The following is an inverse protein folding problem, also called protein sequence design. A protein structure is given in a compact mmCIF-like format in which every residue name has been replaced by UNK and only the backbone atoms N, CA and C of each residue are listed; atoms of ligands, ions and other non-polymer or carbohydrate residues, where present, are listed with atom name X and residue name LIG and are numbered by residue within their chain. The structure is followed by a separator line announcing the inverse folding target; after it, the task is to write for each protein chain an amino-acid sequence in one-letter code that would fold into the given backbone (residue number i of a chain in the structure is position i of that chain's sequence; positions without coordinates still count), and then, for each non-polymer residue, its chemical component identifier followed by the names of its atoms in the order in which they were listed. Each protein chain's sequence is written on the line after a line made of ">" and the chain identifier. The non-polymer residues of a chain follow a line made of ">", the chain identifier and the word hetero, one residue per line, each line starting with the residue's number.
data_IF_599530429732
#
_entry.id   IF_599530429732
#
_cell.length_a   1.000
_cell.length_b   1.000
_cell.length_c   1.000
_cell.angle_alpha   90.00
_cell.angle_beta   90.00
_cell.angle_gamma   90.00
#
_symmetry.space_group_name_H-M   'P 1'
#
loop_
_entity.id
_entity.type
_entity.pdbx_description
1 polymer ?
#
# COMPACT_ATOMS: atom_id res chain seq x y z
N UNK A 1 23.17 -19.83 -3.63
CA UNK A 1 21.95 -19.56 -4.03
C UNK A 1 20.50 -19.93 -3.49
N UNK A 2 20.65 -21.48 -3.35
CA UNK A 2 19.52 -22.24 -3.05
C UNK A 2 19.15 -21.95 -1.01
N UNK A 3 20.14 -22.29 -0.41
CA UNK A 3 19.88 -21.61 1.12
C UNK A 3 19.49 -20.50 1.43
N UNK A 4 20.00 -19.51 0.79
CA UNK A 4 19.47 -17.93 0.71
C UNK A 4 18.21 -18.06 0.24
N UNK A 5 17.51 -18.38 -0.85
CA UNK A 5 16.08 -18.45 -1.19
C UNK A 5 15.22 -19.21 -0.28
N UNK A 6 15.66 -20.44 0.42
CA UNK A 6 15.21 -20.82 1.41
C UNK A 6 14.76 -19.71 2.82
N UNK A 7 15.82 -19.15 3.05
CA UNK A 7 15.91 -18.55 4.34
C UNK A 7 14.89 -17.03 3.64
N UNK A 8 15.06 -16.66 2.69
CA UNK A 8 13.84 -15.58 2.30
C UNK A 8 12.67 -16.07 2.10
N UNK A 9 12.42 -17.32 1.54
CA UNK A 9 11.06 -18.10 1.88
C UNK A 9 10.62 -18.00 3.56
N UNK A 10 11.28 -18.38 4.25
CA UNK A 10 10.79 -18.00 5.61
C UNK A 10 10.86 -16.70 6.61
N UNK A 11 11.65 -15.97 5.64
CA UNK A 11 11.95 -14.76 6.25
C UNK A 11 10.63 -13.94 5.45
N UNK A 12 10.16 -14.31 4.39
CA UNK A 12 8.98 -13.71 3.47
C UNK A 12 7.82 -12.64 4.67
N UNK A 13 7.11 -14.19 5.32
CA UNK A 13 6.28 -13.28 6.01
C UNK A 13 6.10 -12.96 6.98
N UNK A 14 7.43 -12.85 7.81
CA UNK A 14 7.77 -11.90 8.92
C UNK A 14 8.24 -10.44 8.33
N UNK A 15 9.07 -10.25 6.96
CA UNK A 15 8.67 -8.87 6.68
C UNK A 15 7.34 -8.03 6.10
N UNK A 16 6.93 -8.98 5.41
CA UNK A 16 4.85 -8.31 5.11
C UNK A 16 4.72 -7.97 6.69
N UNK A 17 4.51 -8.87 7.90
CA UNK A 17 3.76 -8.38 8.61
C UNK A 17 4.72 -7.15 10.02
N UNK A 18 6.00 -7.31 9.57
CA UNK A 18 6.93 -6.14 10.40
C UNK A 18 6.34 -4.83 9.43
N UNK A 19 6.49 -4.61 8.19
CA UNK A 19 6.19 -3.38 7.20
C UNK A 19 4.70 -3.03 7.41
N UNK A 20 3.46 -4.53 7.43
CA UNK A 20 2.05 -3.69 7.48
C UNK A 20 1.91 -3.12 9.14
N UNK A 21 2.86 -3.70 9.99
CA UNK A 21 2.28 -2.96 11.19
C UNK A 21 3.06 -1.82 11.31
N UNK A 22 4.32 -1.45 10.97
CA UNK A 22 4.96 -0.42 10.62
C UNK A 22 4.23 0.97 10.20
N UNK A 23 3.42 0.61 8.89
CA UNK A 23 2.59 1.47 8.45
C UNK A 23 1.57 1.91 9.15
N UNK A 24 0.94 0.99 9.53
CA UNK A 24 -0.95 0.93 10.01
C UNK A 24 -0.28 1.54 11.46
N UNK A 25 0.43 1.60 12.33
CA UNK A 25 0.75 2.30 13.59
C UNK A 25 1.74 3.30 13.05
N UNK A 26 2.24 3.85 11.83
CA UNK A 26 2.62 5.36 11.44
C UNK A 26 4.13 4.95 12.49
N UNK A 27 5.01 3.89 12.58
CA UNK A 27 5.47 3.71 13.76
C UNK A 27 6.95 5.06 13.35
N UNK A 28 7.15 6.08 14.05
CA UNK A 28 8.36 6.61 13.59
C UNK A 28 9.93 6.22 14.39
N UNK A 29 10.59 5.05 14.12
CA UNK A 29 11.19 4.59 14.24
C UNK A 29 12.25 5.41 13.08
N UNK A 30 13.57 5.24 13.50
CA UNK A 30 15.13 5.80 12.27
C UNK A 30 15.25 4.39 12.13
N UNK A 31 15.56 3.54 12.95
CA UNK A 31 16.33 2.43 12.67
C UNK A 31 15.13 1.03 11.62
N UNK A 32 14.17 1.30 12.18
CA UNK A 32 13.23 0.56 11.12
C UNK A 32 12.92 1.20 9.92
N UNK A 33 12.93 2.37 9.78
CA UNK A 33 12.84 3.12 8.91
C UNK A 33 14.15 2.66 7.86
N UNK A 34 14.95 2.71 8.44
CA UNK A 34 16.68 2.16 7.52
C UNK A 34 16.49 1.04 7.03
N UNK A 35 16.33 0.08 8.09
CA UNK A 35 15.83 -1.53 7.50
C UNK A 35 15.18 -1.12 6.64
N UNK A 36 13.52 -0.62 6.12
CA UNK A 36 12.90 -0.33 5.23
C UNK A 36 12.93 -0.47 4.01
N UNK A 37 14.13 0.49 3.99
CA UNK A 37 14.68 1.56 2.70
C UNK A 37 15.50 0.18 2.12
N UNK A 38 16.39 -0.37 2.93
CA UNK A 38 17.49 -1.33 2.69
C UNK A 38 16.65 -2.34 1.49
N UNK A 39 15.91 -2.99 2.51
CA UNK A 39 15.43 -4.11 1.96
C UNK A 39 14.50 -3.62 0.56
N UNK A 40 14.16 -2.34 0.20
CA UNK A 40 13.18 -1.88 -0.60
C UNK A 40 14.33 -1.57 -1.57
N UNK A 41 15.84 -1.26 -1.45
CA UNK A 41 16.94 -1.26 -2.43
C UNK A 41 17.36 -2.90 -2.79
N UNK A 42 17.55 -3.93 -2.01
CA UNK A 42 17.68 -5.15 -2.09
C UNK A 42 16.40 -5.92 -3.14
N UNK A 43 15.18 -6.09 -3.07
CA UNK A 43 14.05 -5.93 -3.80
C UNK A 43 14.55 -5.68 -4.93
N UNK A 44 14.51 -4.00 -5.13
CA UNK A 44 14.54 -3.40 -6.55
C UNK A 44 16.16 -3.77 -7.27
N UNK A 45 17.11 -4.35 -7.01
CA UNK A 45 18.12 -4.79 -7.76
C UNK A 45 17.54 -6.16 -7.97
N UNK A 46 17.39 -6.81 -7.09
CA UNK A 46 16.83 -8.48 -7.55
C UNK A 46 16.03 -8.41 -8.57
N UNK A 47 14.88 -7.52 -8.80
CA UNK A 47 14.24 -7.23 -9.77
C UNK A 47 14.80 -6.49 -11.05
N UNK A 48 15.40 -5.78 -11.09
CA UNK A 48 16.40 -5.19 -11.94
C UNK A 48 17.25 -6.46 -13.02
N UNK A 49 17.92 -7.07 -11.95
CA UNK A 49 18.78 -8.30 -12.85
C UNK A 49 17.70 -9.30 -13.17
N UNK A 50 16.28 -9.77 -12.63
CA UNK A 50 15.18 -10.40 -12.92
C UNK A 50 14.59 -9.90 -14.55
N UNK A 51 14.46 -8.64 -14.42
CA UNK A 51 14.25 -7.96 -15.90
C UNK A 51 14.91 -8.24 -16.85
N UNK A 52 16.59 -7.94 -16.85
CA UNK A 52 17.27 -8.61 -17.34
C UNK A 52 17.61 -9.61 -18.09
N UNK A 53 17.27 -10.60 -17.18
CA UNK A 53 17.15 -11.86 -18.02
C UNK A 53 15.89 -12.09 -18.34
N UNK A 54 15.04 -11.85 -18.22
CA UNK A 54 14.15 -11.92 -18.85
C UNK A 54 14.19 -11.48 -20.12
N UNK A 55 14.27 -10.41 -20.43
CA UNK A 55 14.89 -9.42 -21.44
C UNK A 55 15.69 -10.47 -22.75
N UNK A 56 16.97 -11.19 -22.38
CA UNK A 56 17.92 -11.41 -22.71
C UNK A 56 17.21 -12.91 -23.30
N UNK A 57 16.36 -13.47 -22.08
CA UNK A 57 15.86 -14.52 -22.65
C UNK A 57 15.08 -14.15 -23.97
N UNK A 58 14.04 -13.69 -24.13
CA UNK A 58 13.34 -12.76 -25.10
C UNK A 58 13.93 -12.57 -26.45
N UNK A 59 15.40 -11.98 -26.34
CA UNK A 59 16.43 -11.63 -27.56
C UNK A 59 16.67 -12.50 -28.40
N UNK A 60 16.94 -13.76 -27.09
CA UNK A 60 17.32 -15.26 -27.98
C UNK A 60 16.50 -15.90 -28.79
N UNK A 61 15.03 -15.81 -28.31
CA UNK A 61 14.07 -16.62 -29.15
C UNK A 61 13.61 -15.30 -29.91
N UNK A 62 14.17 -14.67 -30.28
CA UNK A 62 13.84 -13.41 -31.45
C UNK A 62 14.62 -13.82 -32.90
N UNK A 63 14.11 -14.00 -34.35
CA UNK A 63 14.55 -14.21 -35.46
C UNK A 63 15.83 -13.06 -35.10
N UNK A 64 16.77 -12.92 -35.40
CA UNK A 64 17.67 -11.82 -35.76
C UNK A 64 16.92 -11.13 -37.06
N UNK A 65 16.09 -9.88 -36.46
CA UNK A 65 15.45 -8.79 -37.42
C UNK A 65 14.04 -8.44 -36.73
N UNK A 66 13.98 -7.44 -35.63
CA UNK A 66 13.04 -6.16 -35.91
C UNK A 66 13.03 -5.38 -34.86
N UNK A 67 12.78 -4.26 -34.67
CA UNK A 67 13.25 -2.96 -33.99
C UNK A 67 12.01 -3.12 -32.33
N UNK A 68 12.82 -2.68 -31.28
CA UNK A 68 13.03 -2.24 -29.83
C UNK A 68 11.17 -1.26 -30.03
N UNK A 69 10.13 -1.38 -29.49
CA UNK A 69 9.47 -0.76 -28.60
C UNK A 69 7.98 -0.99 -28.11
N UNK A 70 7.98 -1.64 -26.53
CA UNK A 70 6.74 -1.60 -26.09
C UNK A 70 6.82 -1.10 -24.45
N UNK A 71 6.46 -0.11 -24.06
CA UNK A 71 6.16 0.73 -22.92
C UNK A 71 5.17 -0.48 -22.37
N UNK A 72 4.87 -1.02 -21.48
CA UNK A 72 4.01 -1.59 -20.76
C UNK A 72 4.05 -1.38 -19.13
N UNK A 73 2.98 -0.94 -18.86
CA UNK A 73 1.73 0.03 -17.35
C UNK A 73 2.22 -1.02 -16.23
N UNK A 74 3.01 -0.42 -15.37
CA UNK A 74 2.99 -0.40 -14.18
C UNK A 74 1.49 -0.70 -13.41
N UNK A 75 1.15 -2.14 -12.87
CA UNK A 75 0.80 -2.75 -11.81
C UNK A 75 0.27 -3.92 -11.43
N UNK A 76 1.21 -4.74 -10.42
CA UNK A 76 1.00 -6.17 -9.94
C UNK A 76 2.22 -7.14 -9.90
N UNK A 77 3.28 -6.40 -9.63
CA UNK A 77 4.56 -7.21 -9.74
C UNK A 77 5.28 -7.33 -8.02
N UNK A 78 4.36 -7.75 -7.09
CA UNK A 78 4.99 -8.31 -5.94
C UNK A 78 5.16 -10.07 -5.61
N UNK A 79 5.15 -10.45 -6.59
CA UNK A 79 5.10 -12.00 -6.31
C UNK A 79 5.17 -13.02 -7.41
N UNK A 80 5.36 -12.13 -8.65
CA UNK A 80 6.06 -13.22 -9.69
C UNK A 80 7.20 -13.47 -10.18
N UNK A 81 8.20 -12.41 -9.16
CA UNK A 81 9.85 -12.72 -9.19
C UNK A 81 10.72 -13.85 -8.53
N UNK A 82 9.66 -14.60 -7.68
CA UNK A 82 10.32 -15.77 -6.66
C UNK A 82 9.78 -16.73 -7.44
N UNK A 83 8.90 -16.80 -8.05
CA UNK A 83 8.53 -18.34 -8.99
C UNK A 83 9.58 -18.48 -10.35
N UNK A 84 9.77 -17.29 -10.63
CA UNK A 84 10.87 -16.93 -12.15
C UNK A 84 12.13 -17.60 -11.47
N UNK A 85 12.32 -17.21 -10.45
CA UNK A 85 14.12 -17.50 -9.87
C UNK A 85 14.40 -19.15 -9.84
N UNK A 86 12.93 -19.60 -9.36
CA UNK A 86 13.36 -21.58 -9.32
C UNK A 86 13.21 -21.96 -10.51
N UNK A 87 12.36 -21.87 -11.64
CA UNK A 87 12.28 -21.90 -13.08
C UNK A 87 13.62 -21.64 -13.92
N UNK A 88 14.53 -21.45 -13.56
CA UNK A 88 16.20 -21.09 -14.30
C UNK A 88 16.98 -22.21 -13.29
N UNK A 89 16.60 -22.95 -12.70
CA UNK A 89 17.60 -24.32 -12.40
C UNK A 89 17.98 -24.95 -13.20
N UNK A 90 17.14 -25.34 -14.44
CA UNK A 90 17.86 -26.13 -15.33
C UNK A 90 17.70 -25.80 -16.81
N UNK A 91 19.12 -25.42 -16.56
CA UNK A 91 20.17 -25.46 -18.29
C UNK A 91 21.41 -24.04 -18.47
N UNK A 92 22.31 -24.71 -18.58
CA UNK A 92 23.50 -23.75 -19.00
C UNK A 92 24.25 -23.28 -18.13
N UNK A 93 25.07 -24.12 -17.42
CA UNK A 93 26.45 -23.50 -16.05
C UNK A 93 27.30 -23.10 -17.49
N UNK A 94 26.99 -22.07 -17.70
CA UNK A 94 27.71 -21.39 -18.79
C UNK A 94 27.73 -19.72 -17.89
N UNK A 95 29.24 -19.63 -17.65
CA UNK A 95 29.35 -18.57 -16.46
C UNK A 95 28.98 -17.19 -17.06
N UNK A 96 27.70 -17.21 -16.86
CA UNK A 96 26.83 -15.79 -17.65
C UNK A 96 26.96 -14.77 -16.57
N UNK A 97 27.82 -13.41 -16.86
CA UNK A 97 27.72 -12.29 -15.43
C UNK A 97 26.84 -12.01 -14.82
N UNK A 98 25.54 -12.27 -15.78
CA UNK A 98 24.17 -12.13 -15.41
C UNK A 98 23.64 -12.80 -14.16
N UNK A 99 23.79 -14.32 -14.08
CA UNK A 99 23.68 -15.13 -13.32
C UNK A 99 24.59 -15.11 -11.89
N UNK A 100 25.98 -13.84 -11.76
CA UNK A 100 26.61 -13.57 -10.78
C UNK A 100 26.05 -12.43 -10.01
N UNK A 101 25.43 -11.85 -11.18
CA UNK A 101 24.70 -10.41 -10.42
C UNK A 101 23.96 -10.87 -9.96
N UNK A 102 22.96 -11.70 -10.06
CA UNK A 102 21.69 -12.04 -9.93
C UNK A 102 22.25 -12.47 -8.35
N UNK A 103 22.77 -13.75 -8.15
CA UNK A 103 23.70 -14.14 -6.91
C UNK A 103 24.06 -13.43 -5.96
N UNK A 104 24.44 -12.29 -6.41
CA UNK A 104 24.38 -10.97 -5.33
C UNK A 104 23.60 -10.37 -4.59
N UNK A 105 22.31 -10.27 -5.94
CA UNK A 105 21.15 -9.63 -5.26
C UNK A 105 20.53 -10.16 -4.36
N UNK A 106 20.55 -11.50 -4.43
CA UNK A 106 19.57 -12.69 -3.87
C UNK A 106 20.68 -12.47 -2.48
N UNK A 107 21.93 -12.74 -2.04
CA UNK A 107 22.43 -12.91 -1.12
C UNK A 107 22.38 -11.34 -0.38
N UNK A 108 22.26 -10.34 -1.01
CA UNK A 108 21.74 -8.94 -0.42
C UNK A 108 20.61 -8.75 0.12
N UNK A 109 19.90 -9.24 -0.77
CA UNK A 109 18.63 -9.32 0.01
C UNK A 109 18.49 -10.83 0.75
N UNK A 110 19.19 -12.00 1.35
CA UNK A 110 18.83 -12.60 2.18
C UNK A 110 19.66 -12.16 3.48
N UNK A 111 20.51 -11.08 3.17
CA UNK A 111 21.15 -10.36 4.26
C UNK A 111 20.57 -9.66 5.28
N UNK A 112 19.44 -8.75 3.70
CA UNK A 112 18.31 -7.57 4.74
C UNK A 112 17.77 -8.13 5.07
N UNK A 113 16.77 -9.61 4.57
CA UNK A 113 15.66 -10.34 5.48
C UNK A 113 16.21 -10.41 7.09
N UNK A 114 17.39 -11.02 7.27
CA UNK A 114 17.54 -11.65 8.78
C UNK A 114 17.48 -10.68 9.31
N UNK A 115 17.32 -9.44 9.31
CA UNK A 115 17.44 -8.15 10.19
C UNK A 115 16.18 -7.76 10.91
N UNK A 116 15.08 -8.25 9.59
CA UNK A 116 13.60 -8.57 10.32
C UNK A 116 13.54 -9.21 11.62
N UNK A 117 13.92 -9.81 12.06
CA UNK A 117 13.88 -10.42 13.26
C UNK A 117 14.47 -9.56 14.32
N UNK A 118 15.29 -8.38 14.16
CA UNK A 118 15.29 -7.71 15.31
C UNK A 118 13.93 -6.41 15.34
N UNK A 119 12.97 -6.49 14.12
CA UNK A 119 11.70 -5.85 14.68
C UNK A 119 10.86 -6.66 14.90
N UNK A 120 10.49 -7.87 15.16
CA UNK A 120 9.34 -8.85 15.56
C UNK A 120 8.37 -8.51 16.66
N UNK A 121 9.41 -7.93 17.66
CA UNK A 121 9.10 -7.09 18.85
C UNK A 121 7.44 -6.08 18.64
N UNK A 122 7.33 -5.64 17.70
CA UNK A 122 6.85 -4.66 16.83
C UNK A 122 5.08 -5.41 16.61
N UNK A 123 5.09 -6.56 16.68
CA UNK A 123 4.09 -7.26 15.77
C UNK A 123 3.30 -7.74 17.26
N UNK A 124 3.89 -7.99 18.79
CA UNK A 124 3.17 -7.86 19.49
C UNK A 124 2.80 -6.57 20.76
N UNK A 125 3.52 -5.27 20.15
CA UNK A 125 2.74 -4.46 20.64
C UNK A 125 1.55 -3.83 19.50
N UNK A 126 1.44 -4.41 18.46
CA UNK A 126 0.47 -4.29 17.48
C UNK A 126 -0.51 -4.47 18.08
N UNK A 127 -0.98 -5.90 18.67
CA UNK A 127 -2.43 -6.36 19.41
C UNK A 127 -2.37 -5.48 20.02
N UNK A 128 -2.10 -4.99 21.05
CA UNK A 128 -1.86 -4.28 22.22
C UNK A 128 -2.86 -2.85 22.16
N UNK A 129 -2.20 -2.40 21.09
CA UNK A 129 -2.96 -0.85 20.47
C UNK A 129 -4.22 -0.92 19.79
N UNK A 130 -4.41 -2.20 19.09
CA UNK A 130 -5.67 -2.55 18.56
C UNK A 130 -6.96 -2.45 19.47
N UNK A 131 -6.69 -2.55 20.48
CA UNK A 131 -7.75 -2.41 21.96
C UNK A 131 -7.91 -0.75 22.07
N UNK A 132 -6.57 -0.23 22.15
CA UNK A 132 -6.83 1.39 22.43
C UNK A 132 -6.66 2.19 20.73
N UNK A 133 -6.79 1.91 19.96
CA UNK A 133 -6.66 2.63 19.11
C UNK A 133 -8.06 3.09 18.17
N UNK A 134 -9.02 2.11 18.86
CA UNK A 134 -10.54 1.98 18.06
C UNK A 134 -11.09 3.22 19.11
N UNK A 135 -10.60 3.94 19.63
CA UNK A 135 -10.97 5.22 21.17
C UNK A 135 -10.40 6.84 20.30
N UNK A 136 -8.98 6.26 19.65
CA UNK A 136 -8.04 7.61 19.42
C UNK A 136 -8.52 8.04 17.69
N UNK A 137 -8.70 7.38 16.63
CA UNK A 137 -9.13 7.88 15.52
C UNK A 137 -10.72 9.09 15.27
N UNK A 138 -11.05 9.42 16.42
CA UNK A 138 -12.02 10.11 16.19
C UNK A 138 -11.22 11.31 17.58
N UNK A 139 -10.26 11.98 17.81
CA UNK A 139 -9.51 12.42 18.70
C UNK A 139 -8.72 13.58 17.90
N UNK A 140 -7.61 12.81 17.33
CA UNK A 140 -6.44 13.80 16.10
C UNK A 140 -7.07 14.34 14.93
N UNK A 141 -8.14 14.24 14.60
CA UNK A 141 -8.77 14.76 13.38
C UNK A 141 -10.17 16.21 13.80
N UNK A 142 -10.01 16.81 14.72
CA UNK A 142 -10.83 17.87 15.24
C UNK A 142 -11.37 18.32 13.31
N UNK A 143 -12.65 18.35 13.64
CA UNK A 143 -13.51 19.25 12.35
C UNK A 143 -13.84 20.77 13.04
N UNK A 144 -14.25 20.41 14.45
CA UNK A 144 -14.55 21.71 14.79
C UNK A 144 -14.02 23.16 14.76
N UNK A 145 -14.31 23.79 13.34
CA UNK A 145 -14.15 25.10 13.02
C UNK A 145 -15.40 25.67 11.88
N UNK A 146 -16.26 26.20 12.65
CA UNK A 146 -17.01 27.18 12.06
C UNK A 146 -16.51 28.03 10.65
N UNK A 147 -16.59 28.10 9.68
CA UNK A 147 -16.16 28.81 8.23
C UNK A 147 -16.04 30.06 8.59
N UNK A 148 -14.39 30.79 8.49
CA UNK A 148 -14.27 31.90 8.61
C UNK A 148 -15.16 32.79 7.02
N UNK A 149 -15.13 31.87 6.52
CA UNK A 149 -15.26 32.64 4.91
C UNK A 149 -16.05 31.91 4.38
N UNK A 150 -16.77 32.97 3.47
CA UNK A 150 -17.70 32.19 2.81
C UNK A 150 -17.61 31.44 1.19
N UNK A 151 -18.38 30.96 1.53
CA UNK A 151 -18.04 29.41 0.42
C UNK A 151 -18.03 29.97 -0.91
N UNK A 152 -17.37 30.19 -1.77
CA UNK A 152 -17.99 30.88 -3.55
C UNK A 152 -17.92 29.48 -4.27
N UNK A 153 -19.17 29.70 -4.95
CA UNK A 153 -19.23 28.85 -6.45
C UNK A 153 -19.98 27.80 -5.96
N UNK A 154 -20.31 27.42 -4.57
CA UNK A 154 -20.72 26.42 -3.74
C UNK A 154 -22.65 26.52 -3.42
N UNK A 155 -23.20 27.39 -3.95
CA UNK A 155 -24.78 27.97 -3.59
C UNK A 155 -25.51 26.42 -4.28
N UNK A 156 -25.60 26.16 -4.90
CA UNK A 156 -26.37 25.30 -5.53
C UNK A 156 -26.50 24.18 -4.78
N UNK A 157 -25.06 23.68 -4.42
CA UNK A 157 -24.42 22.15 -3.40
C UNK A 157 -25.89 22.43 -1.70
N UNK A 158 -25.58 23.53 -1.25
CA UNK A 158 -25.79 24.18 -0.21
C UNK A 158 -27.41 24.26 -0.49
N UNK A 159 -28.02 24.90 -1.00
CA UNK A 159 -29.55 24.57 -1.35
C UNK A 159 -30.30 23.40 -1.72
N UNK A 160 -29.03 22.48 -2.45
CA UNK A 160 -29.50 20.90 -2.36
C UNK A 160 -29.79 20.25 -0.82
N UNK A 161 -28.77 20.32 -0.16
CA UNK A 161 -28.54 20.35 1.66
C UNK A 161 -29.89 21.03 2.43
N UNK A 162 -29.89 21.95 1.52
CA UNK A 162 -31.43 22.75 3.01
C UNK A 162 -32.45 22.45 2.37
N UNK A 163 -32.65 22.04 0.97
CA UNK A 163 -34.01 21.54 0.64
C UNK A 163 -34.17 20.51 1.34
N UNK A 164 -33.33 19.61 0.79
CA UNK A 164 -33.32 17.99 1.93
C UNK A 164 -33.34 17.74 3.25
N UNK A 165 -32.94 18.95 3.83
CA UNK A 165 -33.22 19.14 5.55
C UNK A 165 -34.67 19.69 6.01
N UNK A 166 -35.05 20.40 4.86
CA UNK A 166 -36.84 21.04 4.90
C UNK A 166 -37.63 20.27 4.49
N UNK A 167 -37.23 18.45 4.20
CA UNK A 167 -38.24 17.84 3.34
C UNK A 167 -38.35 17.50 4.56
N UNK A 168 -40.06 17.50 5.17
CA UNK A 168 -40.99 16.90 6.10
C UNK A 168 -40.64 14.91 6.07
N UNK A 169 -40.72 14.09 6.73
CA UNK A 169 -40.86 12.93 7.00
C UNK A 169 -41.95 12.63 6.44
N UNK A 170 -42.11 11.79 5.16
CA UNK A 170 -43.61 11.94 4.90
C UNK A 170 -44.07 10.46 5.39
N UNK A 171 -43.60 9.84 6.33
CA UNK A 171 -43.96 8.41 7.11
C UNK A 171 -44.97 8.58 8.26
N UNK A 172 -46.45 7.94 7.95
CA UNK A 172 -47.07 7.23 9.09
C UNK A 172 -46.00 7.48 10.56
N UNK A 173 -46.66 8.20 11.44
CA UNK A 173 -46.24 8.02 12.51
C UNK A 173 -46.93 6.36 13.07
N UNK A 174 -46.81 5.56 12.38
CA UNK A 174 -47.06 4.05 12.92
C UNK A 174 -45.75 4.26 14.37
N UNK A 175 -46.19 3.28 15.61
CA UNK A 175 -45.32 3.07 16.29
C UNK A 175 -44.18 2.49 16.93
N UNK A 176 -43.14 2.71 15.73
CA UNK A 176 -42.45 2.38 16.17
C UNK A 176 -41.07 3.22 16.23
N UNK A 177 -40.31 3.60 17.37
CA UNK A 177 -39.59 4.66 17.47
C UNK A 177 -38.58 4.83 16.48
N UNK A 178 -38.18 4.05 15.64
CA UNK A 178 -37.10 3.65 15.22
C UNK A 178 -37.00 3.94 13.39
N UNK A 179 -37.91 4.65 13.08
CA UNK A 179 -38.56 4.44 11.15
C UNK A 179 -37.91 5.62 10.39
N UNK A 180 -37.97 6.75 11.56
CA UNK A 180 -37.64 7.95 10.72
C UNK A 180 -36.44 8.98 10.78
N UNK A 181 -35.02 8.38 10.54
CA UNK A 181 -33.98 8.67 10.39
C UNK A 181 -33.13 8.81 9.01
N UNK A 182 -33.06 9.77 8.19
CA UNK A 182 -32.77 9.89 7.03
C UNK A 182 -31.41 10.43 7.01
N UNK A 183 -30.29 9.83 5.86
CA UNK A 183 -29.07 9.90 6.03
C UNK A 183 -28.50 10.69 5.25
N UNK A 184 -27.86 11.63 5.41
CA UNK A 184 -27.30 12.67 3.47
C UNK A 184 -25.65 12.21 3.76
N UNK A 185 -25.09 11.76 2.54
CA UNK A 185 -23.99 11.40 2.99
C UNK A 185 -23.16 12.23 1.62
N UNK A 186 -21.98 12.91 2.34
CA UNK A 186 -21.38 14.00 1.00
C UNK A 186 -19.93 13.24 0.67
N UNK A 187 -19.80 12.97 -0.42
CA UNK A 187 -18.56 12.20 -0.88
C UNK A 187 -17.61 12.75 -1.81
N UNK A 188 -16.29 12.23 -2.06
CA UNK A 188 -15.50 13.17 -2.54
C UNK A 188 -13.84 12.80 -2.36
N UNK A 189 -12.67 12.84 -2.67
CA UNK A 189 -11.41 12.93 -2.71
C UNK A 189 -10.72 13.87 -1.42
N UNK A 190 -10.13 13.87 -0.54
CA UNK A 190 -8.90 14.55 0.11
C UNK A 190 -9.32 16.28 -0.30
N UNK A 191 -9.36 16.86 0.72
CA UNK A 191 -9.01 18.51 0.02
C UNK A 191 -10.38 19.00 -0.77
N UNK A 192 -11.12 18.33 -1.12
CA UNK A 192 -12.49 19.05 -1.69
C UNK A 192 -13.36 19.67 -1.05
N UNK A 193 -13.24 19.88 0.18
CA UNK A 193 -13.88 21.08 1.01
C UNK A 193 -15.51 20.69 1.77
N UNK A 194 -15.20 19.50 1.31
CA UNK A 194 -16.65 18.29 2.05
C UNK A 194 -17.26 18.90 3.77
N UNK A 195 -16.02 19.03 4.24
CA UNK A 195 -16.38 19.49 5.84
C UNK A 195 -16.51 20.89 5.54
N UNK A 196 -16.10 21.96 4.89
CA UNK A 196 -16.60 23.35 4.69
C UNK A 196 -18.61 23.17 4.62
N UNK A 197 -18.54 22.32 3.15
CA UNK A 197 -19.72 22.63 2.53
C UNK A 197 -20.88 22.19 3.60
N UNK A 198 -20.50 21.30 4.56
CA UNK A 198 -21.33 20.70 5.77
C UNK A 198 -21.71 22.33 6.47
N UNK A 199 -20.67 22.86 6.89
CA UNK A 199 -20.51 23.58 8.36
C UNK A 199 -20.97 25.02 7.73
N UNK A 200 -21.15 25.21 6.72
CA UNK A 200 -21.86 26.42 5.90
C UNK A 200 -23.70 26.28 5.49
N UNK A 201 -23.73 25.22 5.93
CA UNK A 201 -25.44 24.89 5.56
C UNK A 201 -26.04 24.61 7.02
N UNK A 202 -25.24 24.62 7.86
CA UNK A 202 -25.82 24.57 9.20
C UNK A 202 -25.82 25.78 10.51
#
# INVERSE_FOLDING_TARGET
>A
MKEELERLRENHPKMQAVVFVANQAQISDPALNKWIWQLRDAIDEADDVLDELEYMKLKQQLPKNTDETKKRKFTSFLFESARKILKVGERVLKIDPNLKRLEKAVQKLDKVSADVTNFLHLLDSAKQEQKEQEVDFYKTRETGSLPKNDLIGRDKDKELVMEWLRKPSNEHRGTDLHRNISLLSIVGHGGMGKTNSLATCL
#
